data_IF_151363304858
#
_entry.id   IF_151363304858
#
_cell.length_a   1.000
_cell.length_b   1.000
_cell.length_c   1.000
_cell.angle_alpha   90.00
_cell.angle_beta   90.00
_cell.angle_gamma   90.00
#
_symmetry.space_group_name_H-M   'P 1'
#
loop_
_entity.id
_entity.type
_entity.pdbx_description
1 polymer ?
2 non-polymer ?
3 non-polymer ?
4 non-polymer ?
5 non-polymer ?
6 non-polymer ?
7 water ?
#
# COMPACT_ATOMS: atom_id res chain seq x y z
N UNK A 1 4.29 -12.35 -24.63
CA UNK A 1 4.21 -13.48 -25.59
C UNK A 1 3.27 -13.07 -26.75
N UNK A 2 2.35 -13.98 -27.15
CA UNK A 2 1.45 -13.81 -28.28
C UNK A 2 0.20 -12.96 -28.05
N UNK A 3 -0.18 -12.71 -26.82
CA UNK A 3 -1.42 -11.97 -26.53
C UNK A 3 -1.15 -10.50 -26.85
N UNK A 4 -2.10 -9.87 -27.50
CA UNK A 4 -1.97 -8.47 -27.86
C UNK A 4 -2.10 -7.57 -26.64
N UNK A 5 -1.55 -6.38 -26.79
CA UNK A 5 -1.77 -5.36 -25.77
C UNK A 5 -3.23 -5.03 -25.64
N UNK A 6 -3.93 -4.95 -26.77
CA UNK A 6 -5.40 -4.67 -26.74
C UNK A 6 -6.09 -5.66 -25.85
N UNK A 7 -5.74 -6.93 -25.97
CA UNK A 7 -6.39 -8.00 -25.19
C UNK A 7 -6.03 -7.89 -23.68
N UNK A 8 -4.77 -7.65 -23.37
CA UNK A 8 -4.41 -7.45 -21.94
C UNK A 8 -5.15 -6.26 -21.38
N UNK A 9 -5.23 -5.14 -22.13
CA UNK A 9 -5.87 -3.97 -21.60
C UNK A 9 -7.37 -4.22 -21.40
N UNK A 10 -8.00 -4.93 -22.34
CA UNK A 10 -9.44 -5.26 -22.20
C UNK A 10 -9.66 -6.13 -21.00
N UNK A 11 -8.83 -7.14 -20.83
CA UNK A 11 -8.98 -8.06 -19.68
C UNK A 11 -8.87 -7.31 -18.37
N UNK A 12 -7.83 -6.52 -18.19
CA UNK A 12 -7.64 -5.87 -16.92
C UNK A 12 -8.76 -4.86 -16.67
N UNK A 13 -9.17 -4.11 -17.69
CA UNK A 13 -10.33 -3.27 -17.57
C UNK A 13 -11.52 -4.04 -17.05
N UNK A 14 -11.75 -5.21 -17.60
CA UNK A 14 -12.92 -6.00 -17.22
C UNK A 14 -12.91 -6.39 -15.77
N UNK A 15 -11.73 -6.59 -15.16
CA UNK A 15 -11.72 -6.98 -13.74
C UNK A 15 -12.29 -5.85 -12.88
N UNK A 16 -11.99 -4.61 -13.22
CA UNK A 16 -12.57 -3.47 -12.52
C UNK A 16 -14.04 -3.33 -12.84
N UNK A 17 -14.40 -3.48 -14.12
CA UNK A 17 -15.80 -3.31 -14.51
C UNK A 17 -16.66 -4.35 -13.78
N UNK A 18 -16.19 -5.59 -13.68
CA UNK A 18 -16.98 -6.69 -13.09
C UNK A 18 -17.20 -6.44 -11.59
N UNK A 19 -16.25 -5.75 -10.97
CA UNK A 19 -16.43 -5.34 -9.57
C UNK A 19 -17.28 -4.13 -9.34
N UNK A 20 -17.75 -3.52 -10.42
CA UNK A 20 -18.66 -2.39 -10.35
C UNK A 20 -18.00 -1.24 -9.58
N UNK A 21 -16.73 -1.02 -9.94
CA UNK A 21 -16.04 0.15 -9.45
C UNK A 21 -15.18 0.77 -10.51
N UNK A 22 -14.43 1.78 -10.16
CA UNK A 22 -13.54 2.47 -11.06
C UNK A 22 -12.16 2.41 -10.49
N UNK A 23 -11.16 2.10 -11.26
CA UNK A 23 -9.82 1.95 -10.75
C UNK A 23 -8.74 1.84 -11.80
N UNK A 24 -7.52 1.82 -11.30
CA UNK A 24 -6.35 1.69 -12.13
C UNK A 24 -5.38 0.71 -11.43
N UNK A 25 -4.52 0.06 -12.18
CA UNK A 25 -3.36 -0.63 -11.62
C UNK A 25 -2.21 -0.17 -12.44
N UNK A 26 -1.17 0.32 -11.77
CA UNK A 26 0.04 0.73 -12.44
C UNK A 26 1.12 -0.29 -12.14
N UNK A 27 1.82 -0.69 -13.19
CA UNK A 27 2.88 -1.66 -13.09
C UNK A 27 4.19 -1.01 -13.51
N UNK A 28 5.28 -1.26 -12.83
CA UNK A 28 6.55 -0.69 -13.23
C UNK A 28 7.51 -1.80 -13.53
N UNK A 29 8.16 -1.75 -14.72
CA UNK A 29 9.13 -2.71 -15.13
C UNK A 29 10.38 -1.95 -15.46
N UNK A 30 11.39 -2.06 -14.60
CA UNK A 30 12.52 -1.18 -14.71
C UNK A 30 12.12 0.24 -14.45
N UNK A 31 12.34 1.13 -15.39
CA UNK A 31 11.89 2.49 -15.28
C UNK A 31 10.54 2.74 -15.91
N UNK A 32 9.97 1.78 -16.65
CA UNK A 32 8.75 2.03 -17.41
C UNK A 32 7.49 1.72 -16.64
N UNK A 33 6.62 2.71 -16.66
CA UNK A 33 5.31 2.60 -16.01
C UNK A 33 4.24 2.22 -17.01
N UNK A 34 3.42 1.26 -16.71
CA UNK A 34 2.30 0.91 -17.57
C UNK A 34 1.01 1.06 -16.72
N UNK A 35 -0.01 1.64 -17.30
CA UNK A 35 -1.29 1.95 -16.62
C UNK A 35 -2.40 1.11 -17.22
N UNK A 36 -3.08 0.33 -16.40
CA UNK A 36 -4.18 -0.50 -16.81
C UNK A 36 -5.39 -0.22 -15.94
N UNK A 37 -6.53 -0.70 -16.38
CA UNK A 37 -7.75 -0.63 -15.59
C UNK A 37 -8.88 0.02 -16.33
N UNK A 38 -9.89 0.43 -15.61
CA UNK A 38 -11.06 1.02 -16.22
C UNK A 38 -11.25 2.50 -15.98
N UNK A 39 -10.25 3.19 -15.34
CA UNK A 39 -10.35 4.59 -15.11
C UNK A 39 -8.95 5.18 -15.08
N UNK A 40 -8.35 5.24 -16.26
CA UNK A 40 -6.90 5.49 -16.33
C UNK A 40 -6.51 6.85 -15.81
N UNK A 41 -7.41 7.84 -15.84
CA UNK A 41 -7.13 9.15 -15.34
C UNK A 41 -6.87 9.20 -13.88
N UNK A 42 -7.18 8.16 -13.14
CA UNK A 42 -6.87 8.15 -11.71
C UNK A 42 -5.38 8.13 -11.44
N UNK A 43 -4.56 7.76 -12.44
CA UNK A 43 -3.13 7.51 -12.17
C UNK A 43 -2.39 8.72 -11.56
N UNK A 44 -2.74 9.96 -11.98
CA UNK A 44 -2.05 11.10 -11.41
C UNK A 44 -2.93 11.94 -10.52
N UNK A 45 -4.03 11.34 -9.99
CA UNK A 45 -4.85 12.00 -9.00
C UNK A 45 -4.47 11.65 -7.58
N UNK A 46 -4.65 12.64 -6.70
CA UNK A 46 -4.30 12.46 -5.28
C UNK A 46 -5.41 11.86 -4.45
N UNK A 47 -5.03 10.92 -3.60
CA UNK A 47 -5.93 10.33 -2.66
C UNK A 47 -5.24 10.22 -1.30
N UNK A 48 -6.00 10.06 -0.22
CA UNK A 48 -5.32 9.76 1.05
C UNK A 48 -4.62 8.42 0.91
N UNK A 49 -3.47 8.21 1.56
CA UNK A 49 -2.80 6.93 1.48
C UNK A 49 -3.47 5.85 2.27
N UNK A 50 -4.27 6.28 3.26
CA UNK A 50 -4.90 5.35 4.19
C UNK A 50 -3.87 4.41 4.73
N UNK A 51 -4.19 3.13 4.96
CA UNK A 51 -3.26 2.23 5.60
C UNK A 51 -2.03 1.87 4.80
N UNK A 52 -1.92 2.30 3.52
CA UNK A 52 -0.62 2.15 2.87
C UNK A 52 0.45 2.94 3.57
N UNK A 53 0.09 3.97 4.32
CA UNK A 53 1.06 4.73 5.09
C UNK A 53 1.71 3.93 6.14
N UNK A 54 1.13 2.80 6.57
CA UNK A 54 1.79 1.97 7.58
C UNK A 54 3.18 1.56 7.13
N UNK A 55 3.44 1.38 5.84
CA UNK A 55 4.79 1.05 5.41
C UNK A 55 5.78 2.13 5.85
N UNK A 56 5.45 3.37 5.59
CA UNK A 56 6.32 4.51 5.95
C UNK A 56 6.35 4.77 7.46
N UNK A 57 5.20 4.62 8.12
CA UNK A 57 5.15 4.78 9.57
C UNK A 57 6.11 3.76 10.21
N UNK A 58 6.08 2.52 9.77
CA UNK A 58 6.99 1.52 10.29
C UNK A 58 8.45 1.87 10.07
N UNK A 59 8.79 2.29 8.85
CA UNK A 59 10.19 2.67 8.52
C UNK A 59 10.63 3.77 9.47
N UNK A 60 9.81 4.80 9.62
CA UNK A 60 10.15 5.93 10.47
C UNK A 60 10.33 5.48 11.92
N UNK A 61 9.38 4.71 12.41
CA UNK A 61 9.43 4.30 13.83
C UNK A 61 10.63 3.40 14.09
N UNK A 62 10.94 2.45 13.23
CA UNK A 62 12.08 1.62 13.44
C UNK A 62 13.38 2.45 13.36
N UNK A 63 13.50 3.26 12.33
CA UNK A 63 14.74 3.99 12.11
C UNK A 63 15.06 4.87 13.31
N UNK A 64 14.02 5.44 13.89
CA UNK A 64 14.13 6.41 14.98
C UNK A 64 14.01 5.76 16.38
N UNK A 65 14.06 4.44 16.42
CA UNK A 65 14.11 3.72 17.71
C UNK A 65 12.86 3.97 18.57
N UNK A 66 11.72 4.06 17.92
CA UNK A 66 10.45 4.21 18.60
C UNK A 66 9.77 2.86 18.83
N UNK A 67 10.31 1.81 18.23
CA UNK A 67 9.89 0.42 18.39
C UNK A 67 10.97 -0.50 17.91
N UNK A 68 10.83 -1.78 18.21
CA UNK A 68 11.57 -2.84 17.66
C UNK A 68 10.66 -3.79 16.95
N UNK A 69 11.22 -4.71 16.18
CA UNK A 69 10.35 -5.63 15.43
C UNK A 69 9.75 -6.71 16.33
N UNK A 70 10.33 -6.98 17.48
CA UNK A 70 9.78 -7.97 18.40
C UNK A 70 8.86 -7.37 19.45
N UNK A 71 8.85 -6.05 19.59
CA UNK A 71 8.02 -5.46 20.62
C UNK A 71 6.58 -5.80 20.46
N UNK A 72 5.95 -6.18 21.57
CA UNK A 72 4.53 -6.48 21.59
C UNK A 72 3.81 -5.29 22.07
N UNK A 73 2.97 -4.69 21.21
CA UNK A 73 2.10 -3.58 21.58
C UNK A 73 0.87 -4.14 22.21
N UNK A 74 0.65 -3.82 23.47
CA UNK A 74 -0.45 -4.45 24.21
C UNK A 74 -1.77 -3.81 23.87
N UNK A 75 -2.79 -4.61 23.72
CA UNK A 75 -4.16 -4.12 23.61
C UNK A 75 -4.58 -3.49 24.93
N UNK A 76 -5.14 -2.29 24.83
CA UNK A 76 -5.58 -1.53 26.01
C UNK A 76 -6.85 -2.04 26.69
N UNK A 77 -7.48 -3.05 26.10
CA UNK A 77 -8.70 -3.61 26.67
C UNK A 77 -9.96 -2.94 26.24
N UNK A 78 -9.88 -1.90 25.40
CA UNK A 78 -11.05 -1.23 24.91
C UNK A 78 -11.62 -1.84 23.63
N UNK A 79 -12.90 -1.66 23.41
CA UNK A 79 -13.57 -2.25 22.22
C UNK A 79 -12.97 -1.71 20.94
N UNK A 80 -12.79 -2.57 19.95
CA UNK A 80 -12.33 -2.24 18.61
C UNK A 80 -13.36 -2.57 17.56
N UNK A 81 -13.14 -2.08 16.32
CA UNK A 81 -14.03 -2.47 15.22
C UNK A 81 -13.97 -3.96 14.92
N UNK A 82 -12.80 -4.62 15.00
CA UNK A 82 -12.68 -6.04 14.68
C UNK A 82 -12.04 -6.80 15.79
N UNK A 83 -12.44 -8.02 16.07
CA UNK A 83 -11.87 -8.82 17.14
C UNK A 83 -10.45 -9.04 17.00
N UNK A 84 -9.97 -9.06 15.71
CA UNK A 84 -8.59 -9.38 15.51
C UNK A 84 -7.78 -8.25 15.99
N UNK A 85 -8.38 -7.05 16.23
CA UNK A 85 -7.55 -5.96 16.82
C UNK A 85 -7.53 -5.96 18.31
N UNK A 86 -8.38 -6.77 18.95
CA UNK A 86 -8.44 -6.85 20.42
C UNK A 86 -7.43 -7.83 20.93
N UNK A 87 -6.17 -7.59 20.60
CA UNK A 87 -5.08 -8.47 20.97
C UNK A 87 -3.77 -7.73 20.93
N UNK A 88 -2.79 -8.30 21.59
CA UNK A 88 -1.44 -7.78 21.64
C UNK A 88 -0.72 -8.18 20.35
N UNK A 89 0.07 -7.28 19.79
CA UNK A 89 0.76 -7.70 18.57
C UNK A 89 1.95 -6.84 18.27
N UNK A 90 2.77 -7.39 17.39
CA UNK A 90 3.96 -6.69 16.91
C UNK A 90 3.59 -5.79 15.76
N UNK A 91 4.56 -4.98 15.34
CA UNK A 91 4.35 -4.13 14.15
C UNK A 91 4.04 -4.96 12.93
N UNK A 92 4.70 -6.08 12.77
CA UNK A 92 4.42 -6.91 11.61
C UNK A 92 3.06 -7.55 11.60
N UNK A 93 2.61 -7.97 12.78
CA UNK A 93 1.25 -8.50 12.91
C UNK A 93 0.23 -7.39 12.60
N UNK A 94 0.48 -6.19 13.13
CA UNK A 94 -0.38 -5.06 12.91
C UNK A 94 -0.39 -4.66 11.44
N UNK A 95 0.72 -4.85 10.75
CA UNK A 95 0.73 -4.59 9.32
C UNK A 95 -0.21 -5.51 8.59
N UNK A 96 -0.13 -6.80 8.88
CA UNK A 96 -1.00 -7.74 8.20
C UNK A 96 -2.47 -7.56 8.52
N UNK A 97 -2.78 -7.15 9.76
CA UNK A 97 -4.15 -6.96 10.16
C UNK A 97 -4.64 -5.54 9.95
N UNK A 98 -3.77 -4.68 9.43
CA UNK A 98 -4.04 -3.26 9.27
C UNK A 98 -4.60 -2.68 10.57
N UNK A 99 -3.88 -2.97 11.66
CA UNK A 99 -4.34 -2.53 12.98
C UNK A 99 -3.97 -1.09 13.27
N UNK A 100 -4.84 -0.19 12.87
CA UNK A 100 -4.65 1.24 13.05
C UNK A 100 -4.24 1.61 14.46
N UNK A 101 -4.81 1.04 15.53
CA UNK A 101 -4.42 1.53 16.84
C UNK A 101 -2.96 1.39 17.14
N UNK A 102 -2.35 0.31 16.67
CA UNK A 102 -0.92 0.09 16.90
C UNK A 102 -0.11 1.19 16.22
N UNK A 103 -0.48 1.44 14.96
CA UNK A 103 0.22 2.45 14.21
C UNK A 103 -0.08 3.88 14.66
N UNK A 104 -1.21 4.12 15.28
CA UNK A 104 -1.43 5.39 15.95
C UNK A 104 -0.53 5.55 17.16
N UNK A 105 -0.37 4.47 17.92
CA UNK A 105 0.60 4.53 19.04
C UNK A 105 1.98 4.81 18.50
N UNK A 106 2.38 4.13 17.44
CA UNK A 106 3.70 4.38 16.89
C UNK A 106 3.85 5.81 16.46
N UNK A 107 2.85 6.35 15.79
CA UNK A 107 2.89 7.73 15.35
C UNK A 107 3.02 8.70 16.53
N UNK A 108 2.29 8.43 17.60
CA UNK A 108 2.34 9.29 18.78
C UNK A 108 3.75 9.20 19.43
N UNK A 109 4.38 8.05 19.40
CA UNK A 109 5.78 7.92 19.91
C UNK A 109 6.73 8.77 19.09
N UNK A 110 6.58 8.71 17.76
CA UNK A 110 7.42 9.53 16.87
C UNK A 110 7.16 11.01 17.16
N UNK A 111 5.91 11.41 17.23
CA UNK A 111 5.49 12.73 17.50
C UNK A 111 5.47 13.60 16.25
N UNK A 112 4.69 14.66 16.34
CA UNK A 112 4.37 15.52 15.14
C UNK A 112 5.65 16.04 14.50
N UNK A 113 6.55 16.60 15.28
CA UNK A 113 7.67 17.32 14.67
C UNK A 113 8.57 16.39 13.89
N UNK A 114 8.91 15.25 14.49
CA UNK A 114 9.74 14.28 13.86
C UNK A 114 9.01 13.66 12.66
N UNK A 115 7.73 13.36 12.86
CA UNK A 115 6.96 12.77 11.75
C UNK A 115 6.95 13.68 10.54
N UNK A 116 6.74 14.94 10.77
CA UNK A 116 6.71 15.86 9.64
C UNK A 116 8.05 15.97 8.97
N UNK A 117 9.11 16.00 9.78
CA UNK A 117 10.44 16.04 9.22
C UNK A 117 10.76 14.82 8.38
N UNK A 118 10.35 13.65 8.84
CA UNK A 118 10.62 12.43 8.14
C UNK A 118 9.79 12.28 6.88
N UNK A 119 8.51 12.65 6.93
CA UNK A 119 7.68 12.56 5.75
C UNK A 119 8.22 13.50 4.68
N UNK A 120 8.67 14.69 5.09
CA UNK A 120 9.33 15.59 4.15
C UNK A 120 10.62 15.00 3.60
N UNK A 121 11.46 14.45 4.47
CA UNK A 121 12.72 13.90 4.08
C UNK A 121 12.63 12.77 3.04
N UNK A 122 11.55 11.99 3.16
CA UNK A 122 11.28 10.95 2.18
C UNK A 122 10.53 11.50 0.96
N UNK A 123 9.91 12.64 1.04
CA UNK A 123 9.23 13.15 -0.13
C UNK A 123 8.04 12.33 -0.47
N UNK A 124 7.25 12.01 0.53
CA UNK A 124 6.13 11.11 0.34
C UNK A 124 4.87 11.89 -0.01
N UNK A 125 4.35 11.64 -1.23
CA UNK A 125 3.16 12.28 -1.66
C UNK A 125 3.20 13.77 -1.67
N UNK A 126 2.19 14.43 -1.15
CA UNK A 126 2.21 15.89 -1.00
C UNK A 126 3.01 16.37 0.18
N UNK A 127 3.52 15.45 0.96
CA UNK A 127 4.40 15.69 2.10
C UNK A 127 3.76 16.40 3.30
N UNK A 128 2.47 16.68 3.27
CA UNK A 128 1.87 17.46 4.33
C UNK A 128 1.10 16.60 5.32
N UNK A 129 1.51 16.74 6.57
CA UNK A 129 0.83 15.97 7.65
C UNK A 129 -0.04 16.80 8.53
N UNK A 130 -0.03 18.09 8.37
CA UNK A 130 -0.88 18.93 9.19
C UNK A 130 -0.53 18.87 10.67
N UNK A 131 -1.57 18.99 11.51
CA UNK A 131 -1.35 19.19 12.94
C UNK A 131 -1.69 18.02 13.83
N UNK A 132 -2.28 16.97 13.26
CA UNK A 132 -2.78 15.84 14.03
C UNK A 132 -2.00 14.58 13.73
N UNK A 133 -1.10 14.20 14.65
CA UNK A 133 -0.14 13.17 14.37
C UNK A 133 -0.74 11.78 14.19
N UNK A 134 -1.95 11.61 14.72
CA UNK A 134 -2.56 10.26 14.80
C UNK A 134 -3.61 9.95 13.74
N UNK A 135 -3.85 10.87 12.76
CA UNK A 135 -4.82 10.49 11.73
C UNK A 135 -4.58 11.13 10.36
N UNK A 136 -3.41 11.68 10.17
CA UNK A 136 -3.15 12.49 9.01
C UNK A 136 -3.14 11.68 7.71
N UNK A 137 -2.91 10.36 7.81
CA UNK A 137 -2.89 9.45 6.67
C UNK A 137 -4.27 8.93 6.34
N UNK A 138 -5.24 9.17 7.23
CA UNK A 138 -6.55 8.63 7.14
C UNK A 138 -7.55 9.59 6.59
N UNK A 139 -7.46 10.84 6.99
CA UNK A 139 -8.46 11.83 6.67
C UNK A 139 -7.91 13.06 6.00
N UNK A 140 -6.68 12.98 5.60
CA UNK A 140 -5.97 14.19 5.15
C UNK A 140 -5.22 14.85 6.29
N UNK A 141 -4.31 15.75 5.97
CA UNK A 141 -4.13 16.34 4.66
C UNK A 141 -3.14 15.65 3.75
N UNK A 142 -2.52 14.57 4.22
CA UNK A 142 -1.59 13.83 3.42
C UNK A 142 -2.30 13.16 2.27
N UNK A 143 -1.77 13.34 1.05
CA UNK A 143 -2.31 12.70 -0.15
C UNK A 143 -1.19 12.24 -1.06
N UNK A 144 -1.50 11.28 -1.92
CA UNK A 144 -0.52 10.68 -2.76
C UNK A 144 -1.22 10.15 -4.03
N UNK A 145 -0.52 10.14 -5.16
CA UNK A 145 -1.07 9.61 -6.39
C UNK A 145 -0.68 8.16 -6.57
N UNK A 146 -1.42 7.39 -7.43
CA UNK A 146 -0.97 6.03 -7.74
C UNK A 146 0.44 5.93 -8.36
N UNK A 147 0.78 6.90 -9.21
CA UNK A 147 2.15 6.92 -9.73
C UNK A 147 3.16 7.08 -8.58
N UNK A 148 2.87 7.99 -7.64
CA UNK A 148 3.76 8.15 -6.51
C UNK A 148 3.82 6.89 -5.64
N UNK A 149 2.69 6.23 -5.44
CA UNK A 149 2.71 4.96 -4.68
C UNK A 149 3.50 3.86 -5.33
N UNK A 150 3.39 3.68 -6.65
CA UNK A 150 4.18 2.61 -7.28
C UNK A 150 5.69 2.96 -7.25
N UNK A 151 5.98 4.26 -7.35
CA UNK A 151 7.36 4.71 -7.26
C UNK A 151 7.95 4.54 -5.85
N UNK A 152 7.10 4.73 -4.81
CA UNK A 152 7.52 4.41 -3.45
C UNK A 152 7.77 2.94 -3.30
N UNK A 153 6.88 2.08 -3.83
CA UNK A 153 7.09 0.67 -3.78
C UNK A 153 8.39 0.24 -4.47
N UNK A 154 8.68 0.88 -5.63
CA UNK A 154 9.91 0.60 -6.34
C UNK A 154 11.11 0.97 -5.47
N UNK A 155 11.03 2.11 -4.82
CA UNK A 155 12.12 2.54 -3.93
C UNK A 155 12.30 1.49 -2.81
N UNK A 156 11.22 1.12 -2.12
CA UNK A 156 11.39 0.19 -1.02
C UNK A 156 11.88 -1.18 -1.44
N UNK A 157 11.33 -1.67 -2.55
CA UNK A 157 11.72 -2.93 -3.06
C UNK A 157 13.23 -3.03 -3.31
N UNK A 158 13.82 -1.92 -3.76
CA UNK A 158 15.25 -1.87 -4.12
C UNK A 158 16.10 -1.19 -3.08
N UNK A 159 15.54 -1.01 -1.88
CA UNK A 159 16.31 -0.43 -0.75
C UNK A 159 16.85 0.96 -1.04
N UNK A 160 16.08 1.74 -1.84
CA UNK A 160 16.46 3.06 -2.23
C UNK A 160 15.99 4.19 -1.34
N UNK A 161 15.09 3.89 -0.39
CA UNK A 161 14.61 4.92 0.46
C UNK A 161 15.74 5.40 1.42
N UNK A 162 15.58 6.60 1.99
CA UNK A 162 16.70 7.16 2.81
C UNK A 162 16.56 6.67 4.29
N UNK A 163 16.69 5.39 4.42
CA UNK A 163 16.69 4.66 5.71
C UNK A 163 17.80 3.64 5.64
N UNK A 164 18.24 3.17 6.82
CA UNK A 164 19.17 2.10 6.84
C UNK A 164 18.69 0.93 6.05
N UNK A 165 19.60 0.21 5.46
CA UNK A 165 19.27 -1.06 4.81
C UNK A 165 18.50 -1.99 5.73
N UNK A 166 18.97 -2.10 6.97
CA UNK A 166 18.32 -3.02 7.83
C UNK A 166 16.87 -2.57 8.20
N UNK A 167 16.63 -1.31 8.29
CA UNK A 167 15.28 -0.79 8.50
C UNK A 167 14.38 -1.19 7.35
N UNK A 168 14.86 -1.01 6.12
CA UNK A 168 14.06 -1.36 4.96
C UNK A 168 13.80 -2.88 4.88
N UNK A 169 14.81 -3.68 5.16
CA UNK A 169 14.66 -5.10 5.17
C UNK A 169 13.63 -5.57 6.23
N UNK A 170 13.68 -4.92 7.39
CA UNK A 170 12.72 -5.27 8.47
C UNK A 170 11.28 -5.04 7.98
N UNK A 171 11.04 -3.88 7.42
CA UNK A 171 9.71 -3.55 6.96
C UNK A 171 9.25 -4.45 5.82
N UNK A 172 10.16 -4.72 4.88
CA UNK A 172 9.83 -5.62 3.77
C UNK A 172 9.38 -7.00 4.26
N UNK A 173 9.99 -7.49 5.34
CA UNK A 173 9.61 -8.80 5.93
C UNK A 173 8.14 -8.76 6.35
N UNK A 174 7.64 -7.61 6.78
CA UNK A 174 6.30 -7.50 7.28
C UNK A 174 5.26 -7.54 6.17
N UNK A 175 5.67 -7.42 4.93
CA UNK A 175 4.75 -7.19 3.82
C UNK A 175 4.46 -8.39 2.94
N UNK A 176 5.00 -9.56 3.27
CA UNK A 176 4.75 -10.71 2.45
C UNK A 176 3.30 -11.18 2.60
N UNK A 177 2.51 -11.08 1.52
CA UNK A 177 1.09 -11.47 1.59
C UNK A 177 0.70 -12.68 0.80
N UNK A 178 1.51 -13.10 -0.17
CA UNK A 178 1.16 -14.24 -0.96
C UNK A 178 2.37 -14.85 -1.64
N UNK A 179 2.37 -16.17 -1.79
CA UNK A 179 3.36 -16.85 -2.60
C UNK A 179 2.61 -17.62 -3.65
N UNK A 180 3.03 -17.51 -4.91
CA UNK A 180 2.24 -18.06 -6.02
C UNK A 180 3.29 -18.67 -6.92
N UNK A 181 3.22 -19.96 -7.16
CA UNK A 181 4.27 -20.74 -7.93
C UNK A 181 5.77 -20.25 -7.87
N UNK A 182 6.51 -20.17 -6.78
CA UNK A 182 7.85 -19.43 -6.96
C UNK A 182 7.95 -17.84 -6.89
N UNK A 183 6.84 -17.15 -7.15
CA UNK A 183 6.80 -15.68 -6.99
C UNK A 183 6.37 -15.33 -5.59
N UNK A 184 6.81 -14.21 -5.07
CA UNK A 184 6.35 -13.68 -3.76
C UNK A 184 5.78 -12.30 -4.00
N UNK A 185 4.65 -12.04 -3.36
CA UNK A 185 4.02 -10.76 -3.45
C UNK A 185 4.11 -10.05 -2.09
N UNK A 186 4.75 -8.89 -2.13
CA UNK A 186 4.90 -8.02 -0.95
C UNK A 186 4.02 -6.83 -1.20
N UNK A 187 3.10 -6.52 -0.28
CA UNK A 187 2.22 -5.39 -0.52
C UNK A 187 1.54 -4.96 0.76
N UNK A 188 1.00 -3.77 0.74
CA UNK A 188 0.14 -3.29 1.79
C UNK A 188 -1.14 -2.70 1.23
N UNK A 189 -2.28 -3.12 1.80
CA UNK A 189 -3.54 -2.59 1.40
C UNK A 189 -3.84 -1.24 2.10
N UNK A 190 -4.75 -0.49 1.48
CA UNK A 190 -5.32 0.70 2.09
C UNK A 190 -6.77 0.79 1.84
N UNK A 191 -7.48 1.38 2.79
CA UNK A 191 -8.90 1.62 2.65
C UNK A 191 -9.23 2.92 3.38
N UNK A 192 -9.61 3.95 2.63
CA UNK A 192 -9.95 5.24 3.20
C UNK A 192 -11.36 5.25 3.63
N UNK A 193 -11.64 4.71 4.76
CA UNK A 193 -12.88 4.78 5.53
C UNK A 193 -13.16 6.25 5.91
N UNK A 194 -14.35 6.77 5.88
CA UNK A 194 -14.44 8.18 6.37
C UNK A 194 -13.74 9.35 5.61
N UNK A 195 -13.33 9.04 4.38
CA UNK A 195 -13.20 9.96 3.24
C UNK A 195 -14.37 9.71 2.23
N UNK A 196 -14.80 10.70 1.47
CA UNK A 196 -15.74 10.28 0.44
C UNK A 196 -15.50 10.89 -0.89
N UNK A 197 -15.60 10.04 -1.94
CA UNK A 197 -15.67 8.56 -1.97
C UNK A 197 -14.52 7.85 -1.24
N UNK A 198 -14.67 6.58 -0.87
CA UNK A 198 -13.64 5.84 -0.17
C UNK A 198 -12.62 5.27 -1.10
N UNK A 199 -11.38 5.47 -0.86
CA UNK A 199 -10.32 4.92 -1.71
C UNK A 199 -9.91 3.52 -1.24
N UNK A 200 -9.55 2.65 -2.19
CA UNK A 200 -8.92 1.39 -1.92
C UNK A 200 -7.58 1.31 -2.63
N UNK A 201 -6.62 0.72 -1.96
CA UNK A 201 -5.27 0.58 -2.48
C UNK A 201 -4.75 -0.82 -2.28
N UNK A 202 -3.85 -1.26 -3.17
CA UNK A 202 -2.94 -2.37 -2.83
C UNK A 202 -1.63 -2.01 -3.53
N UNK A 203 -0.59 -1.76 -2.75
CA UNK A 203 0.67 -1.24 -3.30
C UNK A 203 1.80 -2.09 -2.86
N UNK A 204 2.66 -2.53 -3.79
CA UNK A 204 3.77 -3.39 -3.41
C UNK A 204 4.58 -3.82 -4.62
N UNK A 205 5.05 -5.03 -4.59
CA UNK A 205 5.84 -5.57 -5.68
C UNK A 205 5.77 -7.07 -5.72
N UNK A 206 6.02 -7.59 -6.89
CA UNK A 206 6.23 -9.01 -7.06
C UNK A 206 7.74 -9.29 -7.12
N UNK A 207 8.22 -10.20 -6.29
CA UNK A 207 9.60 -10.69 -6.43
C UNK A 207 9.52 -12.01 -7.14
N UNK A 208 10.02 -12.02 -8.37
CA UNK A 208 9.96 -13.27 -9.15
C UNK A 208 11.05 -14.24 -8.71
N UNK A 209 10.91 -15.52 -9.08
CA UNK A 209 11.90 -16.50 -8.66
C UNK A 209 13.34 -16.14 -9.04
N UNK A 210 13.49 -15.55 -10.20
CA UNK A 210 14.81 -15.11 -10.70
C UNK A 210 15.38 -13.86 -9.97
N UNK A 211 14.60 -13.24 -9.08
CA UNK A 211 15.04 -12.09 -8.32
C UNK A 211 14.51 -10.74 -8.85
N UNK A 212 13.95 -10.67 -10.07
CA UNK A 212 13.38 -9.41 -10.63
C UNK A 212 12.23 -9.01 -9.73
N UNK A 213 12.16 -7.73 -9.48
CA UNK A 213 11.07 -7.14 -8.70
C UNK A 213 10.25 -6.22 -9.60
N UNK A 214 8.94 -6.42 -9.57
CA UNK A 214 7.99 -5.73 -10.43
C UNK A 214 7.00 -4.99 -9.52
N UNK A 215 7.23 -3.69 -9.25
CA UNK A 215 6.31 -2.93 -8.40
C UNK A 215 4.97 -2.69 -9.05
N UNK A 216 3.94 -2.53 -8.24
CA UNK A 216 2.60 -2.22 -8.67
C UNK A 216 1.89 -1.35 -7.66
N UNK A 217 0.89 -0.63 -8.15
CA UNK A 217 -0.09 0.02 -7.27
C UNK A 217 -1.47 -0.02 -7.88
N UNK A 218 -2.41 -0.67 -7.17
CA UNK A 218 -3.80 -0.68 -7.50
C UNK A 218 -4.49 0.40 -6.71
N UNK A 219 -5.38 1.14 -7.36
CA UNK A 219 -6.15 2.20 -6.75
C UNK A 219 -7.55 2.15 -7.29
N UNK A 220 -8.55 2.08 -6.42
CA UNK A 220 -9.95 2.02 -6.89
C UNK A 220 -10.84 2.69 -5.88
N UNK A 221 -12.11 2.80 -6.23
CA UNK A 221 -13.09 3.28 -5.28
C UNK A 221 -13.73 2.09 -4.55
N UNK A 222 -13.71 2.14 -3.22
CA UNK A 222 -14.39 1.09 -2.42
C UNK A 222 -15.86 1.48 -2.27
N UNK A 223 -16.72 0.56 -2.65
CA UNK A 223 -18.20 0.77 -2.66
C UNK A 223 -18.83 0.10 -1.46
N UNK A 224 -20.04 0.52 -1.12
CA UNK A 224 -20.85 -0.01 -0.02
C UNK A 224 -20.90 -1.45 -0.23
N UNK A 225 -20.52 -2.19 0.82
CA UNK A 225 -20.74 -3.61 0.77
C UNK A 225 -19.57 -4.40 0.26
N UNK A 226 -18.62 -3.69 -0.35
CA UNK A 226 -17.49 -4.34 -0.99
C UNK A 226 -16.61 -5.00 0.03
N UNK A 227 -16.08 -6.17 -0.28
CA UNK A 227 -15.11 -6.80 0.58
C UNK A 227 -13.72 -6.27 0.29
N UNK A 228 -12.89 -6.18 1.32
CA UNK A 228 -11.50 -5.71 1.11
C UNK A 228 -10.71 -6.60 0.17
N UNK A 229 -11.03 -7.87 0.14
CA UNK A 229 -10.35 -8.81 -0.74
C UNK A 229 -10.49 -8.53 -2.23
N UNK A 230 -11.42 -7.69 -2.65
CA UNK A 230 -11.51 -7.37 -4.07
C UNK A 230 -10.24 -6.66 -4.56
N UNK A 231 -9.58 -5.94 -3.64
CA UNK A 231 -8.33 -5.26 -4.03
C UNK A 231 -7.29 -6.33 -4.40
N UNK A 232 -7.13 -7.36 -3.54
CA UNK A 232 -6.23 -8.41 -3.79
C UNK A 232 -6.64 -9.21 -5.04
N UNK A 233 -7.91 -9.52 -5.18
CA UNK A 233 -8.35 -10.31 -6.31
C UNK A 233 -8.10 -9.68 -7.65
N UNK A 234 -8.42 -8.41 -7.75
CA UNK A 234 -8.16 -7.68 -9.01
C UNK A 234 -6.65 -7.65 -9.27
N UNK A 235 -5.88 -7.35 -8.22
CA UNK A 235 -4.42 -7.29 -8.39
C UNK A 235 -3.88 -8.61 -8.89
N UNK A 236 -4.24 -9.71 -8.24
CA UNK A 236 -3.70 -10.98 -8.67
C UNK A 236 -4.13 -11.40 -10.05
N UNK A 237 -5.36 -11.12 -10.42
CA UNK A 237 -5.83 -11.44 -11.76
C UNK A 237 -5.09 -10.63 -12.80
N UNK A 238 -4.79 -9.35 -12.49
CA UNK A 238 -4.06 -8.50 -13.42
C UNK A 238 -2.64 -8.96 -13.60
N UNK A 239 -1.96 -9.22 -12.47
CA UNK A 239 -0.58 -9.68 -12.54
C UNK A 239 -0.50 -11.01 -13.30
N UNK A 240 -1.47 -11.89 -13.08
CA UNK A 240 -1.49 -13.15 -13.78
C UNK A 240 -1.73 -12.98 -15.27
N UNK A 241 -2.66 -12.10 -15.62
CA UNK A 241 -2.95 -11.82 -17.03
C UNK A 241 -1.72 -11.35 -17.79
N UNK A 242 -0.91 -10.56 -17.12
CA UNK A 242 0.30 -10.01 -17.74
C UNK A 242 1.50 -10.97 -17.65
N UNK A 243 1.33 -12.09 -16.99
CA UNK A 243 2.42 -13.06 -16.86
C UNK A 243 3.46 -12.77 -15.81
N UNK A 244 3.16 -11.79 -14.98
CA UNK A 244 4.08 -11.40 -13.93
C UNK A 244 4.13 -12.41 -12.80
N UNK A 245 2.98 -13.05 -12.54
CA UNK A 245 2.94 -14.21 -11.67
C UNK A 245 2.30 -15.34 -12.47
X LIG B 1 -9.16 2.02 9.86
X LIG B 1 -8.48 0.86 9.84
X LIG B 1 -7.62 0.50 8.82
X LIG B 1 -7.34 1.42 7.82
X LIG B 1 -8.05 2.63 7.92
X LIG B 1 -8.91 3.00 8.92
X LIG B 1 -6.38 1.04 6.60
X LIG B 1 -6.53 -0.45 6.30
X LIG B 1 -6.70 1.85 5.38
X LIG B 1 -9.48 4.28 8.86
X LIG B 1 -9.99 4.89 9.91
X LIG B 1 -10.44 6.17 9.55
X LIG B 1 -11.18 7.01 10.43
X LIG B 1 -12.47 6.31 10.88
X LIG B 1 -11.44 8.18 9.50
X LIG B 1 -10.34 7.38 11.67
X LIG B 1 -10.17 4.43 11.02
X LIG C 1 6.32 16.81 19.37
X LIG C 1 7.05 17.80 20.26
X LIG C 1 6.11 17.30 18.02
X LIG C 1 7.06 15.48 19.41
X LIG C 1 5.03 16.48 20.13
X LIG D 1 -21.00 0.45 -12.64
X LIG D 1 -20.82 -0.76 -13.55
X LIG D 1 -19.91 0.78 -11.55
X LIG D 1 -18.53 0.86 -12.21
X LIG D 1 -20.38 1.95 -10.54
X LIG D 1 -19.61 2.74 -9.89
X LIG E 1 7.53 11.50 -5.80
X LIG E 1 7.42 12.95 -6.15
X LIG E 1 8.07 10.51 -6.90
X LIG E 1 8.55 9.26 -6.27
X LIG E 1 7.11 9.75 -7.75
X LIG E 1 6.44 10.02 -8.67
X LIG F 1 9.32 -4.02 25.18
X LIG F 1 9.84 -2.84 25.25
X LIG F 1 9.85 -4.86 24.39
X LIG F 1 8.31 -4.33 25.93
X LIG G 1 22.84 1.36 6.29
X LIG G 1 23.17 2.57 6.18
X LIG G 1 22.31 0.92 5.33
X LIG G 1 23.02 0.57 7.38
X LIG H 1 17.90 -4.64 -5.79
X LIG H 1 18.43 -3.64 -6.49
X LIG H 1 17.63 -5.80 -6.27
X LIG H 1 17.68 -4.43 -4.49
X LIG I 1 7.31 -15.59 -13.93
X LIG I 1 7.52 -15.14 -15.06
X LIG I 1 8.32 -15.71 -13.18
X LIG I 1 6.04 -15.96 -13.63
X LIG J 1 -9.62 -1.90 7.37
X LIG J 1 -10.37 -1.12 7.28
X LIG J 1 -8.68 -1.95 6.49
X LIG J 1 -9.74 -2.78 7.86
X LIG K 1 -8.11 -8.05 10.67
X LIG K 1 -9.20 -6.65 10.36
#
# INVERSE_FOLDING_TARGET
>A
MHISSQQHEKAIKSYFDEAQTQGVIIIKEGKNLSTYGNALARANKEYVPASTFKMLNALIGLENHKATTNEIFKWDGKKRTYPXWEKDMTLGEAMALSAVPVYQELARRTGLELMQKEVKRVNFGNTNIGTQVDNFWLVGPLKITPVQEVNFADDLAHNRLPFKLXTQEEVKKMLLIKEVNGSKIYAKSGWGMGVTPQVGWLTGWVEQANGKKIPFSLNLEMKEGMSGSIRNEITYKSLENLGII
>B hetero
1 JW1 C1 C2 C3 C4 C5 C6 B7 O8 O9 N10 C11 O12 C13 C14 C15 C16 O17
>C hetero
1 SO4 S O1 O2 O3 O4
>D hetero
1 3GR C3 O3 C2 O2 C1 O1
>E hetero
1 3GR C3 O3 C2 O2 C1 O1
>F hetero
1 BCT C O1 O2 O3
>G hetero
1 BCT C O1 O2 O3
>H hetero
1 BCT C O1 O2 O3
>I hetero
1 BCT C O1 O2 O3
>J hetero
1 BCT C O1 O2 O3
>K hetero
1 MEE C S
#
